data_IF_674517840213
#
_entry.id   IF_674517840213
#
_cell.length_a   1.000
_cell.length_b   1.000
_cell.length_c   1.000
_cell.angle_alpha   90.00
_cell.angle_beta   90.00
_cell.angle_gamma   90.00
#
_symmetry.space_group_name_H-M   'P 1'
#
loop_
_entity.id
_entity.type
_entity.pdbx_description
1 polymer ?
#
# COMPACT_ATOMS: atom_id res chain seq x y z
N UNK A 1 18.30 -37.54 21.05
CA UNK A 1 18.09 -36.51 21.83
C UNK A 1 17.21 -35.66 20.74
N UNK A 2 16.12 -35.44 21.74
CA UNK A 2 15.29 -33.93 21.22
C UNK A 2 15.87 -32.58 21.49
N UNK A 3 15.93 -31.60 20.48
CA UNK A 3 16.39 -30.87 20.45
C UNK A 3 15.74 -29.99 21.14
N UNK A 4 15.95 -29.76 22.27
CA UNK A 4 14.88 -28.64 23.42
C UNK A 4 15.26 -27.43 23.00
N UNK A 5 15.01 -26.84 21.98
CA UNK A 5 15.13 -25.76 21.64
C UNK A 5 15.08 -24.82 23.09
N UNK A 6 15.75 -23.15 23.05
CA UNK A 6 15.37 -22.82 24.31
C UNK A 6 14.30 -21.83 24.41
N UNK A 7 13.42 -21.72 25.68
CA UNK A 7 12.06 -21.64 25.59
C UNK A 7 11.74 -20.37 25.21
N UNK A 8 12.86 -19.17 25.04
CA UNK A 8 12.72 -18.13 24.44
C UNK A 8 12.89 -17.62 22.99
N UNK A 9 12.94 -18.92 22.05
CA UNK A 9 13.38 -18.75 20.91
C UNK A 9 12.12 -18.52 19.88
N UNK A 10 12.64 -17.27 19.45
CA UNK A 10 11.44 -16.66 18.18
C UNK A 10 11.58 -18.34 17.20
N UNK A 11 10.31 -18.69 16.79
CA UNK A 11 10.02 -19.61 16.27
C UNK A 11 9.03 -18.61 14.66
N UNK A 12 9.35 -19.42 13.63
CA UNK A 12 8.14 -18.89 12.43
C UNK A 12 6.58 -19.00 12.73
N UNK A 13 5.99 -19.98 13.67
CA UNK A 13 4.50 -19.99 14.30
C UNK A 13 4.61 -18.93 15.15
N UNK A 14 5.27 -18.89 16.13
CA UNK A 14 5.05 -17.64 17.33
C UNK A 14 5.31 -16.49 16.61
N UNK A 15 6.17 -16.64 15.70
CA UNK A 15 6.09 -14.94 14.67
C UNK A 15 5.00 -14.38 14.49
N UNK A 16 4.65 -15.84 13.09
CA UNK A 16 3.24 -15.69 12.58
C UNK A 16 2.31 -15.43 13.27
N UNK A 17 1.58 -15.78 14.47
CA UNK A 17 1.06 -15.57 15.44
C UNK A 17 0.62 -14.17 16.16
N UNK A 18 2.16 -13.82 16.44
CA UNK A 18 2.38 -12.09 17.18
C UNK A 18 2.18 -11.37 16.16
N UNK A 19 2.72 -11.38 15.14
CA UNK A 19 2.39 -10.43 13.63
C UNK A 19 1.39 -10.19 13.54
N UNK A 20 0.57 -11.26 13.19
CA UNK A 20 -1.10 -11.22 12.59
C UNK A 20 -1.98 -10.52 13.52
N UNK A 21 -1.60 -10.99 14.76
CA UNK A 21 -2.38 -10.32 15.90
C UNK A 21 -2.37 -9.03 15.81
N UNK A 22 -0.62 -8.64 15.72
CA UNK A 22 -0.51 -7.13 16.12
C UNK A 22 -1.01 -6.63 14.23
N UNK A 23 -1.54 -6.86 13.15
CA UNK A 23 -1.52 -6.52 12.24
C UNK A 23 -3.38 -5.81 12.27
N UNK A 24 -3.38 -7.17 12.86
CA UNK A 24 -4.99 -6.77 13.13
C UNK A 24 -6.12 -5.90 13.78
N UNK A 25 -4.95 -5.57 15.30
CA UNK A 25 -4.63 -4.58 15.62
C UNK A 25 -4.89 -3.24 15.09
N UNK A 26 -3.80 -2.94 14.54
CA UNK A 26 -3.48 -1.65 13.96
C UNK A 26 -4.36 -1.05 12.74
N UNK A 27 -5.02 -2.41 12.79
CA UNK A 27 -6.20 -1.91 11.35
C UNK A 27 -6.88 -1.76 12.10
N UNK A 28 -7.91 -2.28 13.09
CA UNK A 28 -8.92 -1.77 14.02
C UNK A 28 -9.02 -0.81 14.98
N UNK A 29 -7.49 -0.58 14.86
CA UNK A 29 -7.17 0.71 15.93
C UNK A 29 -7.55 2.37 15.05
N UNK A 30 -6.68 1.68 13.76
CA UNK A 30 -6.28 2.97 13.01
C UNK A 30 -5.37 3.63 13.19
N UNK A 31 -4.30 2.68 13.60
CA UNK A 31 -2.72 2.93 14.01
C UNK A 31 -1.59 4.02 12.78
N UNK A 32 -2.16 3.29 11.39
CA UNK A 32 -1.76 4.17 10.66
C UNK A 32 -2.51 4.80 9.58
N UNK A 33 -3.83 5.07 9.94
CA UNK A 33 -4.18 6.40 9.70
C UNK A 33 -3.97 7.98 9.42
N UNK A 34 -4.28 8.75 8.58
CA UNK A 34 -3.71 9.72 8.59
C UNK A 34 -5.01 10.81 8.26
N UNK A 35 -5.52 11.26 9.13
CA UNK A 35 -6.62 12.37 9.23
C UNK A 35 -6.26 13.89 8.20
N UNK A 36 -6.94 14.33 7.71
CA UNK A 36 -7.09 15.46 7.02
C UNK A 36 -7.37 16.41 8.09
N UNK A 37 -7.13 18.02 7.83
CA UNK A 37 -7.51 18.86 8.35
C UNK A 37 -9.10 19.63 8.19
N UNK A 38 -9.73 18.98 6.59
CA UNK A 38 -10.63 19.84 6.48
C UNK A 38 -11.18 18.60 5.30
N UNK A 39 -12.42 18.33 5.04
CA UNK A 39 -12.66 17.84 3.66
C UNK A 39 -12.64 16.15 4.38
N UNK A 40 -13.05 15.27 2.88
CA UNK A 40 -13.10 13.64 3.13
C UNK A 40 -11.99 13.18 4.27
N UNK A 41 -12.38 12.29 5.24
CA UNK A 41 -11.69 11.54 6.17
C UNK A 41 -10.61 13.09 6.99
N UNK A 42 -11.55 13.82 7.23
CA UNK A 42 -11.31 14.70 8.09
C UNK A 42 -11.23 14.60 9.65
N UNK A 43 -10.38 15.10 10.37
CA UNK A 43 -10.34 14.95 11.85
C UNK A 43 -9.20 16.68 12.03
N UNK A 44 -9.72 17.45 11.86
CA UNK A 44 -9.42 19.10 12.87
C UNK A 44 -8.57 18.69 13.75
N UNK A 45 -9.50 18.10 14.83
CA UNK A 45 -8.95 18.29 16.39
C UNK A 45 -7.76 16.96 16.46
N UNK A 46 -7.84 16.38 16.06
CA UNK A 46 -6.58 15.49 15.88
C UNK A 46 -5.37 15.43 14.74
N UNK A 47 -5.37 16.68 14.20
CA UNK A 47 -4.02 17.17 13.46
C UNK A 47 -3.92 18.61 14.16
N UNK A 48 -4.97 18.92 14.68
CA UNK A 48 -4.19 20.40 15.63
C UNK A 48 -3.03 20.69 16.19
N UNK A 49 -1.96 21.06 15.06
CA UNK A 49 -0.71 21.97 15.72
C UNK A 49 0.23 20.86 15.49
N UNK A 50 -0.04 19.47 14.69
CA UNK A 50 0.99 18.45 14.18
C UNK A 50 1.63 18.86 13.25
N UNK A 51 2.51 18.44 12.74
CA UNK A 51 3.17 18.65 11.53
C UNK A 51 2.76 18.10 10.82
N UNK A 52 2.98 17.83 8.99
CA UNK A 52 2.11 17.28 8.22
C UNK A 52 3.51 16.17 7.84
N UNK A 53 3.80 15.34 7.64
CA UNK A 53 4.12 14.50 6.44
C UNK A 53 3.62 13.74 5.58
N UNK A 54 4.38 13.81 4.68
CA UNK A 54 3.60 13.11 3.38
C UNK A 54 5.11 12.15 2.84
N UNK A 55 5.11 10.70 2.81
CA UNK A 55 6.13 9.61 2.45
C UNK A 55 5.37 9.05 1.58
N UNK A 56 6.48 9.46 0.17
CA UNK A 56 5.98 8.44 -0.84
C UNK A 56 7.24 7.37 -0.95
N UNK A 57 6.45 5.97 -1.71
CA UNK A 57 7.42 5.14 -1.65
C UNK A 57 6.91 5.37 -3.37
N UNK A 58 7.93 4.40 -3.97
CA UNK A 58 7.63 3.93 -5.72
C UNK A 58 6.53 2.74 -5.54
N UNK A 59 5.74 3.02 -5.94
CA UNK A 59 4.54 1.92 -6.29
C UNK A 59 4.67 1.24 -7.50
N UNK A 60 4.22 -0.20 -6.43
CA UNK A 60 4.74 -1.66 -7.43
C UNK A 60 3.49 -1.44 -8.67
N UNK A 61 4.41 -1.83 -9.95
CA UNK A 61 3.56 -2.23 -10.96
C UNK A 61 2.80 -4.12 -10.96
N UNK A 62 1.22 -4.67 -10.72
CA UNK A 62 1.05 -5.70 -10.56
C UNK A 62 1.04 -6.32 -12.29
N UNK A 63 1.71 -6.39 -12.63
CA UNK A 63 2.82 -7.35 -13.65
C UNK A 63 2.59 -8.50 -13.59
N UNK A 64 2.46 -9.30 -12.30
CA UNK A 64 3.52 -10.61 -12.15
C UNK A 64 2.42 -11.15 -10.98
N UNK A 65 3.00 -12.25 -10.02
CA UNK A 65 2.41 -12.73 -9.03
C UNK A 65 2.51 -12.51 -8.13
N UNK A 66 3.15 -11.47 -7.54
CA UNK A 66 3.46 -10.74 -6.45
C UNK A 66 4.74 -9.92 -6.61
N UNK A 67 4.93 -9.09 -4.95
CA UNK A 67 6.38 -8.75 -4.92
C UNK A 67 7.65 -9.53 -5.06
N UNK A 68 8.42 -8.97 -5.52
CA UNK A 68 9.59 -9.33 -5.24
C UNK A 68 10.77 -8.63 -4.26
N UNK A 69 11.59 -9.18 -4.28
CA UNK A 69 12.44 -9.09 -2.74
C UNK A 69 13.06 -7.62 -2.93
N UNK A 70 13.41 -6.72 -4.14
CA UNK A 70 13.83 -5.22 -4.42
C UNK A 70 12.11 -4.59 -4.52
N UNK A 71 11.27 -5.10 -3.58
CA UNK A 71 10.52 -4.33 -2.94
C UNK A 71 10.13 -3.77 -1.26
N UNK A 72 10.26 -4.60 -0.74
CA UNK A 72 10.47 -4.66 0.45
C UNK A 72 12.06 -3.71 0.67
N UNK A 73 13.23 -3.99 0.13
CA UNK A 73 13.80 -3.31 0.63
C UNK A 73 13.93 -1.94 0.70
N UNK A 74 12.95 -0.92 -0.40
CA UNK A 74 12.57 0.43 -0.35
C UNK A 74 11.15 0.74 0.92
N UNK A 75 10.60 -0.10 0.80
CA UNK A 75 9.25 0.37 1.85
C UNK A 75 9.37 -0.05 3.31
N UNK A 76 10.60 -0.98 3.26
CA UNK A 76 10.80 -0.81 4.57
C UNK A 76 11.75 0.19 5.58
N UNK A 77 12.47 1.08 4.59
CA UNK A 77 13.25 1.86 4.93
C UNK A 77 12.08 3.40 4.95
N UNK A 78 11.23 3.15 3.93
CA UNK A 78 9.95 4.84 4.41
C UNK A 78 9.47 4.15 5.19
N UNK A 79 9.24 3.19 5.16
CA UNK A 79 8.20 2.86 6.84
C UNK A 79 8.57 3.35 8.30
N UNK A 80 10.11 2.67 8.31
CA UNK A 80 10.72 3.30 9.64
C UNK A 80 10.43 4.32 9.58
N UNK A 81 10.99 5.26 8.49
CA UNK A 81 11.10 6.72 9.04
C UNK A 81 9.35 7.13 9.38
N UNK A 82 8.56 6.61 8.73
CA UNK A 82 7.22 7.29 8.78
C UNK A 82 6.77 6.75 10.06
N UNK A 83 6.87 5.65 10.95
CA UNK A 83 6.91 5.48 12.22
C UNK A 83 7.66 6.26 13.29
N UNK A 84 8.62 6.53 12.53
CA UNK A 84 9.85 7.34 13.34
C UNK A 84 9.18 8.80 13.51
N UNK A 85 8.54 9.13 12.68
CA UNK A 85 7.76 10.70 12.42
C UNK A 85 6.61 10.74 12.83
N UNK A 86 5.96 9.81 13.14
CA UNK A 86 4.81 9.48 13.85
C UNK A 86 4.97 9.19 15.24
N UNK A 87 6.15 8.88 15.72
CA UNK A 87 6.32 8.67 17.60
C UNK A 87 7.25 9.61 17.55
N UNK A 88 7.00 10.70 17.12
CA UNK A 88 7.49 12.18 17.17
C UNK A 88 6.31 13.12 16.94
N UNK A 89 4.92 12.43 16.84
CA UNK A 89 3.79 13.42 16.88
C UNK A 89 3.55 14.65 15.45
N UNK A 90 4.29 14.01 14.54
CA UNK A 90 3.61 14.03 13.47
C UNK A 90 2.57 13.50 13.16
N UNK A 91 1.86 13.96 12.07
CA UNK A 91 0.42 13.63 11.39
C UNK A 91 1.22 13.28 10.37
N UNK A 92 1.48 11.85 9.85
CA UNK A 92 2.08 11.30 8.86
C UNK A 92 1.16 10.66 7.92
N UNK A 93 1.07 11.13 6.81
CA UNK A 93 0.65 10.17 5.27
C UNK A 93 1.60 9.64 4.48
N UNK A 94 1.36 8.31 4.71
CA UNK A 94 2.02 7.14 4.01
C UNK A 94 1.11 6.08 3.36
N UNK A 95 1.37 6.26 1.96
CA UNK A 95 0.27 5.24 1.57
C UNK A 95 0.82 4.61 0.65
N UNK A 96 0.27 3.70 -0.13
CA UNK A 96 0.50 2.97 -1.12
C UNK A 96 -0.50 2.73 -2.34
N UNK A 97 0.24 2.62 -3.63
CA UNK A 97 -0.77 3.06 -4.88
C UNK A 97 -0.22 1.30 -5.53
N UNK A 98 -0.85 1.11 -6.86
CA UNK A 98 -0.82 0.32 -8.06
C UNK A 98 -0.46 0.75 -9.24
N UNK A 99 0.84 0.72 -9.88
CA UNK A 99 1.01 0.92 -11.60
C UNK A 99 0.34 -0.04 -12.05
N UNK A 100 -1.08 0.86 -12.79
CA UNK A 100 -1.88 -0.86 -12.50
C UNK A 100 -1.97 -0.55 -14.60
N UNK A 101 -1.94 0.23 -15.09
CA UNK A 101 -1.97 -0.29 -16.88
C UNK A 101 -0.76 -0.52 -17.44
N UNK A 102 -0.86 -1.58 -18.61
CA UNK A 102 0.18 -1.76 -19.16
C UNK A 102 0.05 -2.75 -19.92
N UNK A 103 0.97 -2.75 -21.24
CA UNK A 103 1.73 -3.90 -22.16
C UNK A 103 1.19 -5.19 -21.69
N UNK A 104 1.84 -5.60 -20.38
CA UNK A 104 2.28 -6.82 -19.93
C UNK A 104 1.05 -7.79 -19.60
N UNK A 105 -0.27 -6.51 -18.99
CA UNK A 105 -1.50 -7.29 -18.72
C UNK A 105 -2.76 -7.65 -20.17
N UNK A 106 -1.92 -6.74 -21.08
CA UNK A 106 -2.95 -6.50 -22.02
C UNK A 106 -2.54 -7.60 -23.23
N UNK A 107 -1.40 -7.93 -22.71
CA UNK A 107 -0.71 -8.92 -23.59
C UNK A 107 -1.26 -10.70 -22.83
N UNK A 108 -1.01 -10.67 -21.85
CA UNK A 108 -1.84 -11.91 -21.12
C UNK A 108 -2.97 -12.12 -21.65
N UNK A 109 -3.89 -10.88 -21.05
CA UNK A 109 -5.31 -10.76 -22.10
C UNK A 109 -5.69 -11.69 -23.46
N UNK A 110 -4.49 -10.90 -24.20
CA UNK A 110 -4.89 -11.68 -25.89
C UNK A 110 -4.44 -13.20 -26.03
N UNK A 111 -3.33 -13.75 -24.87
CA UNK A 111 -2.97 -15.22 -25.23
C UNK A 111 -4.06 -15.97 -24.27
N UNK A 112 -5.07 -15.36 -23.15
CA UNK A 112 -5.51 -16.30 -22.67
C UNK A 112 -7.45 -16.12 -22.61
N UNK A 113 -7.57 -15.18 -23.12
CA UNK A 113 -8.87 -14.71 -23.47
C UNK A 113 -9.98 -13.50 -22.00
N UNK A 114 -8.60 -13.79 -21.08
CA UNK A 114 -9.24 -13.26 -19.58
C UNK A 114 -8.89 -11.39 -20.07
N UNK A 115 -10.11 -11.09 -19.41
CA UNK A 115 -10.22 -9.45 -19.43
C UNK A 115 -9.25 -8.78 -18.63
N UNK A 116 -7.95 -8.15 -18.99
CA UNK A 116 -6.73 -7.33 -18.17
C UNK A 116 -7.26 -6.70 -17.03
N UNK A 117 -8.66 -6.64 -16.76
CA UNK A 117 -9.10 -5.61 -15.82
C UNK A 117 -9.02 -7.14 -14.32
N UNK A 118 -9.91 -7.89 -14.86
CA UNK A 118 -9.42 -9.28 -13.45
C UNK A 118 -8.03 -9.36 -13.56
N UNK A 119 -6.93 -9.82 -13.86
CA UNK A 119 -6.00 -10.00 -13.69
C UNK A 119 -5.29 -9.21 -13.31
N UNK A 120 -5.10 -7.70 -13.16
CA UNK A 120 -5.15 -6.17 -12.77
C UNK A 120 -5.57 -6.79 -11.04
N UNK A 121 -6.91 -6.84 -10.78
CA UNK A 121 -7.38 -6.88 -9.52
C UNK A 121 -7.19 -8.09 -8.66
N UNK A 122 -7.05 -9.09 -9.66
CA UNK A 122 -6.21 -10.13 -8.48
C UNK A 122 -4.79 -10.03 -8.36
N UNK A 123 -4.03 -9.42 -9.11
CA UNK A 123 -2.79 -9.03 -8.58
C UNK A 123 -2.68 -8.24 -7.42
N UNK A 124 -3.23 -6.96 -7.89
CA UNK A 124 -3.50 -6.02 -6.66
C UNK A 124 -3.68 -6.76 -5.01
N UNK A 125 -4.79 -7.64 -5.11
CA UNK A 125 -5.48 -8.40 -3.98
C UNK A 125 -4.02 -9.19 -3.38
N UNK A 126 -3.15 -9.85 -4.49
CA UNK A 126 -1.86 -10.81 -3.65
C UNK A 126 -1.37 -9.67 -3.24
N UNK A 127 -0.78 -8.28 -3.85
CA UNK A 127 0.11 -7.51 -3.11
C UNK A 127 0.00 -6.91 -2.14
N UNK A 128 -1.30 -6.31 -2.00
CA UNK A 128 -2.03 -5.99 -0.57
C UNK A 128 -1.84 -7.29 0.51
N UNK A 129 -2.34 -8.25 0.19
CA UNK A 129 -1.98 -9.59 0.98
C UNK A 129 -0.52 -9.40 1.76
N UNK A 130 0.18 -9.29 0.79
CA UNK A 130 1.52 -9.52 1.02
C UNK A 130 2.50 -8.21 1.47
N UNK A 131 2.14 -7.10 1.18
CA UNK A 131 2.35 -5.59 1.90
C UNK A 131 1.84 -5.98 3.45
N UNK A 132 0.68 -6.34 3.54
CA UNK A 132 0.29 -6.79 4.87
C UNK A 132 0.85 -7.86 5.66
N UNK A 133 1.40 -8.81 4.84
CA UNK A 133 2.62 -9.89 5.65
C UNK A 133 3.49 -9.04 6.41
N UNK A 134 4.22 -8.21 5.22
CA UNK A 134 5.54 -7.77 6.19
C UNK A 134 5.19 -6.65 7.20
N UNK A 135 3.77 -6.02 6.86
CA UNK A 135 3.40 -5.47 8.48
C UNK A 135 3.67 -4.14 8.07
N UNK A 136 3.37 -3.73 7.19
CA UNK A 136 3.82 -2.27 6.47
C UNK A 136 2.76 -1.17 7.18
N UNK A 137 3.09 0.04 7.61
CA UNK A 137 2.39 0.68 8.35
C UNK A 137 1.50 2.03 7.07
N UNK A 138 1.13 1.49 5.60
CA UNK A 138 0.40 2.20 5.03
C UNK A 138 -1.30 2.58 5.57
N UNK A 139 -1.60 4.02 4.81
CA UNK A 139 -3.29 4.30 5.53
C UNK A 139 -3.79 3.75 3.75
N UNK A 140 -4.40 2.02 4.42
CA UNK A 140 -5.22 1.91 3.59
C UNK A 140 -6.13 1.89 2.92
N UNK A 141 -7.01 3.39 3.55
CA UNK A 141 -7.95 4.25 3.11
C UNK A 141 -7.45 5.31 1.87
N UNK A 142 -6.04 5.91 1.48
CA UNK A 142 -5.66 6.38 0.79
C UNK A 142 -4.91 5.54 -0.15
N UNK A 143 -5.11 4.33 -0.09
CA UNK A 143 -4.46 3.27 -1.37
C UNK A 143 -5.56 3.60 -2.85
N UNK A 144 -4.78 3.73 -3.82
CA UNK A 144 -5.50 3.81 -5.53
C UNK A 144 -4.69 3.57 -6.37
N UNK A 145 -5.42 2.57 -7.48
CA UNK A 145 -4.90 2.09 -8.72
C UNK A 145 -4.75 2.98 -9.70
N UNK A 146 -3.84 3.01 -10.65
CA UNK A 146 -4.18 3.87 -12.03
C UNK A 146 -5.16 3.90 -12.74
N UNK A 147 -5.91 2.18 -12.36
CA UNK A 147 -7.11 1.64 -13.13
C UNK A 147 -8.12 1.62 -12.63
N UNK A 148 -8.32 2.50 -11.14
CA UNK A 148 -9.21 3.15 -10.79
C UNK A 148 -9.85 4.44 -11.67
N UNK A 149 -11.28 4.26 -12.17
CA UNK A 149 -12.04 5.08 -12.84
C UNK A 149 -11.67 7.26 -12.72
N UNK A 150 -11.62 7.05 -11.15
CA UNK A 150 -11.85 8.68 -10.40
C UNK A 150 -10.33 8.78 -10.67
N UNK A 151 -9.48 7.97 -10.93
CA UNK A 151 -8.07 8.03 -11.44
C UNK A 151 -7.68 8.42 -12.63
N UNK A 152 -7.83 7.58 -13.45
CA UNK A 152 -7.87 7.68 -15.13
C UNK A 152 -8.45 8.59 -15.65
N UNK A 153 -9.79 9.13 -15.22
CA UNK A 153 -10.51 9.95 -15.66
C UNK A 153 -9.96 11.66 -16.17
N UNK A 154 -9.22 11.66 -15.09
CA UNK A 154 -8.42 13.31 -15.32
C UNK A 154 -7.11 13.08 -16.49
N UNK A 155 -6.77 11.75 -16.63
CA UNK A 155 -5.46 11.40 -17.53
C UNK A 155 -6.25 11.58 -19.09
N UNK A 156 -7.63 11.09 -19.08
CA UNK A 156 -8.01 11.50 -20.17
C UNK A 156 -8.79 12.83 -20.55
N UNK A 157 -9.34 13.30 -19.23
CA UNK A 157 -9.67 14.68 -19.45
C UNK A 157 -8.35 15.27 -20.29
N UNK A 158 -7.63 15.62 -19.55
CA UNK A 158 -6.25 16.03 -19.95
C UNK A 158 -5.44 15.83 -21.70
N UNK A 159 -5.91 14.67 -21.56
CA UNK A 159 -5.81 14.38 -23.27
C UNK A 159 -6.75 15.26 -23.68
N UNK A 160 -8.22 15.09 -24.01
CA UNK A 160 -8.98 15.74 -24.26
C UNK A 160 -9.11 17.48 -24.74
N UNK A 161 -8.20 18.10 -23.64
CA UNK A 161 -8.23 19.36 -23.55
C UNK A 161 -6.89 19.80 -24.54
N UNK A 162 -5.89 18.59 -24.25
CA UNK A 162 -4.86 19.00 -25.55
C UNK A 162 -4.93 18.62 -26.71
N UNK A 163 -6.08 17.90 -27.20
CA UNK A 163 -6.45 16.89 -28.67
C UNK A 163 -6.93 18.55 -28.97
N UNK A 164 -8.17 19.25 -28.52
CA UNK A 164 -9.06 20.13 -28.13
C UNK A 164 -8.29 21.89 -28.78
N UNK A 165 -6.95 21.85 -28.11
CA UNK A 165 -6.29 22.86 -28.42
C UNK A 165 -5.27 22.87 -29.84
N UNK A 166 -5.55 22.27 -30.45
CA UNK A 166 -5.00 21.93 -31.94
C UNK A 166 -6.23 22.24 -33.04
#
# INVERSE_FOLDING_TARGET
>A
MADTLPPYRYTPELAADIELRWQERWEADGTYEAPNPSGPLADPEAVAGRPRRYVLDMFPYPSGAGLHVGHPFGFISTDVYARYRRTRGDNVLHAMGYDSFGLPAEQYAVRTGAHPRTTTEDNIAIMRRQLRRIGLGHDARRSVATTDVDFYRWTQWIFTRIFESW
#
